data_IF_800157273723
#
_entry.id   IF_800157273723
#
_cell.length_a   1.000
_cell.length_b   1.000
_cell.length_c   1.000
_cell.angle_alpha   90.00
_cell.angle_beta   90.00
_cell.angle_gamma   90.00
#
_symmetry.space_group_name_H-M   'P 1'
#
loop_
_entity.id
_entity.type
_entity.pdbx_description
1 polymer ?
#
# COMPACT_ATOMS: atom_id res chain seq x y z
N UNK A 1 16.62 -1.54 -26.52
CA UNK A 1 15.09 -1.81 -26.63
C UNK A 1 15.08 -2.66 -25.78
N UNK A 2 15.79 -3.81 -25.15
CA UNK A 2 15.81 -4.78 -24.08
C UNK A 2 15.75 -4.39 -22.69
N UNK A 3 16.83 -3.18 -22.87
CA UNK A 3 16.70 -2.69 -21.32
C UNK A 3 15.31 -2.13 -20.75
N UNK A 4 14.91 -1.34 -21.50
CA UNK A 4 13.72 -0.91 -20.91
C UNK A 4 12.70 -1.90 -21.09
N UNK A 5 12.66 -2.74 -21.54
CA UNK A 5 11.78 -3.79 -21.55
C UNK A 5 11.68 -4.58 -20.45
N UNK A 6 13.19 -4.78 -20.01
CA UNK A 6 13.50 -5.65 -18.47
C UNK A 6 12.93 -4.06 -17.62
N UNK A 7 13.41 -3.20 -17.17
CA UNK A 7 12.82 -2.45 -16.42
C UNK A 7 11.80 -2.45 -15.75
N UNK A 8 10.73 -2.21 -17.60
CA UNK A 8 9.36 -1.91 -17.27
C UNK A 8 8.71 -3.63 -16.52
N UNK A 9 9.41 -4.58 -16.71
CA UNK A 9 8.51 -5.80 -16.27
C UNK A 9 9.09 -5.91 -14.88
N UNK A 10 10.23 -5.29 -14.43
CA UNK A 10 10.88 -5.82 -12.94
C UNK A 10 9.56 -4.37 -12.20
N UNK A 11 9.73 -3.54 -12.61
CA UNK A 11 8.54 -2.48 -12.39
C UNK A 11 7.10 -3.17 -11.75
N UNK A 12 6.90 -3.57 -12.96
CA UNK A 12 5.31 -4.31 -13.02
C UNK A 12 5.46 -5.21 -12.03
N UNK A 13 6.51 -5.98 -11.69
CA UNK A 13 6.94 -7.35 -10.30
C UNK A 13 6.93 -6.61 -9.06
N UNK A 14 7.38 -5.49 -9.04
CA UNK A 14 7.44 -4.91 -8.12
C UNK A 14 5.72 -4.70 -7.58
N UNK A 15 4.85 -3.62 -9.03
CA UNK A 15 3.56 -2.89 -8.10
C UNK A 15 2.75 -4.28 -8.43
N UNK A 16 2.92 -5.54 -8.46
CA UNK A 16 2.44 -6.81 -7.96
C UNK A 16 2.44 -7.54 -6.82
N UNK A 17 4.06 -8.00 -6.39
CA UNK A 17 4.44 -8.37 -5.57
C UNK A 17 4.13 -7.63 -3.92
N UNK A 18 3.73 -8.64 -3.19
CA UNK A 18 3.79 -8.08 -1.54
C UNK A 18 5.23 -7.58 -0.84
N UNK A 19 4.66 -6.22 -0.29
CA UNK A 19 5.60 -5.73 0.25
C UNK A 19 6.33 -6.45 1.65
N UNK A 20 7.33 -5.91 1.98
CA UNK A 20 7.88 -6.57 2.75
C UNK A 20 7.35 -5.85 4.55
N UNK A 21 7.21 -4.63 4.34
CA UNK A 21 6.55 -3.75 5.49
C UNK A 21 5.08 -3.53 5.08
N UNK A 22 4.17 -3.45 6.03
CA UNK A 22 2.36 -2.97 5.69
C UNK A 22 2.99 -1.50 5.38
N UNK A 23 3.37 -0.30 5.72
CA UNK A 23 3.99 0.65 5.53
C UNK A 23 4.10 0.92 3.96
N UNK A 24 4.96 0.16 3.49
CA UNK A 24 5.21 0.21 1.80
C UNK A 24 4.32 -0.70 1.10
N UNK A 25 2.82 -1.38 1.94
CA UNK A 25 2.13 -1.96 1.07
C UNK A 25 1.00 -0.86 0.70
N UNK A 26 1.10 0.15 1.92
CA UNK A 26 0.31 1.14 2.27
C UNK A 26 0.90 2.34 1.07
N UNK A 27 1.81 2.25 1.15
CA UNK A 27 2.26 3.61 0.30
C UNK A 27 2.16 2.83 -1.47
N UNK A 28 2.41 2.00 -1.24
CA UNK A 28 2.42 1.07 -2.81
C UNK A 28 0.78 1.37 -3.70
N UNK A 29 0.08 1.17 -2.58
CA UNK A 29 -1.73 1.30 -2.59
C UNK A 29 -1.99 3.08 -3.11
N UNK A 30 -1.31 3.63 -2.34
CA UNK A 30 -1.26 5.09 -2.64
C UNK A 30 -1.00 5.18 -4.12
N UNK A 31 0.13 4.98 -4.44
CA UNK A 31 0.86 5.47 -6.11
C UNK A 31 0.17 4.76 -6.91
N UNK A 32 -0.93 4.50 -6.59
CA UNK A 32 -2.10 4.28 -8.16
C UNK A 32 -3.04 5.24 -7.93
N UNK A 33 -3.31 5.89 -6.96
CA UNK A 33 -4.60 6.67 -6.60
C UNK A 33 -4.01 8.46 -6.09
N UNK A 34 -3.13 8.21 -4.94
CA UNK A 34 -2.00 9.68 -5.05
C UNK A 34 -0.93 9.76 -4.96
N UNK A 35 -0.43 9.77 -5.85
CA UNK A 35 0.83 9.69 -5.96
C UNK A 35 1.92 10.28 -5.19
N UNK A 36 1.59 11.61 -4.55
CA UNK A 36 2.25 12.62 -3.85
C UNK A 36 2.94 12.25 -2.56
N UNK A 37 1.20 11.30 -2.37
CA UNK A 37 0.86 10.89 -0.70
C UNK A 37 1.26 9.61 -0.45
N UNK A 38 1.59 9.01 -1.33
CA UNK A 38 2.67 8.05 -1.46
C UNK A 38 4.07 7.64 -0.98
N UNK A 39 4.89 8.91 -1.43
CA UNK A 39 6.31 10.04 -1.37
C UNK A 39 6.00 10.20 -0.01
N UNK A 40 5.19 11.69 -0.06
CA UNK A 40 5.36 12.66 0.81
C UNK A 40 4.44 12.53 2.30
N UNK A 41 3.24 11.60 2.16
CA UNK A 41 2.93 10.93 3.27
C UNK A 41 2.92 11.04 4.74
N UNK A 42 1.87 11.14 5.39
CA UNK A 42 2.66 10.51 6.49
C UNK A 42 1.70 9.07 7.14
N UNK A 43 2.28 7.91 7.22
CA UNK A 43 1.17 6.92 7.43
C UNK A 43 1.30 6.27 8.57
N UNK A 44 -0.13 6.75 9.34
CA UNK A 44 0.52 6.19 10.72
C UNK A 44 -0.88 5.18 11.01
N UNK A 45 -0.33 4.70 12.33
CA UNK A 45 -1.13 3.16 12.66
C UNK A 45 -2.81 3.69 13.35
N UNK A 46 -3.78 2.51 12.46
CA UNK A 46 -4.85 2.82 13.18
C UNK A 46 -4.80 1.47 14.56
N UNK A 47 -5.76 1.84 14.95
CA UNK A 47 -6.33 1.12 16.34
C UNK A 47 -6.73 -0.15 15.71
N UNK A 48 -7.53 -0.80 14.67
CA UNK A 48 -7.47 -1.85 14.46
C UNK A 48 -6.17 -3.06 13.75
N UNK A 49 -6.14 -3.85 14.35
CA UNK A 49 -4.79 -4.79 14.15
C UNK A 49 -5.12 -6.31 14.01
N UNK A 50 -4.69 -7.33 13.28
CA UNK A 50 -5.08 -7.99 13.36
C UNK A 50 -6.82 -8.85 13.18
N UNK A 51 -7.31 -8.07 12.59
CA UNK A 51 -8.38 -8.67 12.05
C UNK A 51 -9.36 -9.52 10.88
N UNK A 52 -9.57 -10.37 11.08
CA UNK A 52 -8.96 -11.73 10.48
C UNK A 52 -9.92 -11.01 9.36
N UNK A 53 -10.95 -10.58 9.23
CA UNK A 53 -11.83 -9.66 8.26
C UNK A 53 -10.93 -8.67 6.96
N UNK A 54 -10.55 -7.53 7.89
CA UNK A 54 -9.54 -6.73 7.03
C UNK A 54 -7.96 -6.73 7.50
N UNK A 55 -7.66 -7.26 7.83
CA UNK A 55 -6.31 -7.05 8.91
C UNK A 55 -5.67 -5.59 9.68
N UNK A 56 -4.52 -4.88 9.54
CA UNK A 56 -4.26 -3.84 9.99
C UNK A 56 -4.73 -2.36 9.71
N UNK A 57 -5.16 -1.57 10.05
CA UNK A 57 -5.63 -0.49 9.60
C UNK A 57 -4.42 0.52 9.81
N UNK A 58 -4.26 1.09 8.55
CA UNK A 58 -3.29 2.51 8.78
C UNK A 58 -3.91 3.65 8.14
N UNK A 59 -3.67 5.11 8.20
CA UNK A 59 -4.10 6.09 7.49
C UNK A 59 -3.29 6.71 7.03
N UNK A 60 -3.22 7.56 6.28
CA UNK A 60 -2.15 8.43 5.41
C UNK A 60 -2.59 10.02 5.24
N UNK A 61 -1.84 10.53 6.11
CA UNK A 61 -2.58 11.86 7.13
C UNK A 61 -1.84 12.74 5.62
N UNK A 62 -2.44 13.14 4.85
CA UNK A 62 -2.24 14.14 4.11
C UNK A 62 -3.31 14.05 2.51
N UNK A 63 -3.78 12.96 2.50
CA UNK A 63 -4.84 12.23 1.88
C UNK A 63 -6.20 12.86 2.20
N UNK A 64 -7.66 13.10 1.72
CA UNK A 64 -9.29 13.23 2.55
C UNK A 64 -9.15 11.92 2.77
N UNK A 65 -9.26 11.23 4.21
CA UNK A 65 -9.37 10.21 4.70
C UNK A 65 -9.30 9.07 4.27
N UNK A 66 -8.37 9.03 3.69
CA UNK A 66 -7.93 7.56 2.83
C UNK A 66 -7.39 6.38 3.87
N UNK A 67 -8.27 5.53 4.57
CA UNK A 67 -8.24 4.41 5.04
C UNK A 67 -7.68 2.88 4.54
N UNK A 68 -7.04 2.88 5.06
CA UNK A 68 -6.13 1.18 3.71
C UNK A 68 -5.68 0.51 4.75
N UNK A 69 -6.76 -0.92 4.74
CA UNK A 69 -6.28 -1.98 5.58
C UNK A 69 -4.91 -2.81 4.70
N UNK A 70 -4.13 -3.51 5.48
CA UNK A 70 -2.89 -4.48 4.80
C UNK A 70 -3.06 -5.87 5.99
N UNK A 71 -3.23 -6.42 4.41
CA UNK A 71 -3.08 -7.85 5.54
C UNK A 71 -1.70 -8.86 5.35
N UNK A 72 -0.95 -9.59 6.26
CA UNK A 72 0.26 -10.23 6.20
C UNK A 72 -0.25 -11.40 5.44
N UNK A 73 0.62 -11.85 4.50
CA UNK A 73 0.74 -13.40 3.53
C UNK A 73 1.60 -13.92 4.46
N UNK A 74 2.15 -15.13 3.54
CA UNK A 74 3.64 -15.84 3.82
C UNK A 74 4.54 -15.15 2.37
N UNK A 75 4.18 -14.52 1.87
CA UNK A 75 4.94 -13.83 0.61
C UNK A 75 5.18 -11.91 1.24
N UNK A 76 4.16 -11.52 2.49
CA UNK A 76 4.40 -10.54 2.90
C UNK A 76 3.68 -9.31 2.92
N UNK A 77 3.07 -8.02 2.92
CA UNK A 77 2.05 -7.04 3.11
C UNK A 77 1.44 -6.95 1.85
N UNK A 78 -0.21 -6.86 2.01
CA UNK A 78 -0.66 -6.36 0.70
C UNK A 78 -1.91 -5.50 0.83
N UNK A 79 -1.77 -4.35 0.19
CA UNK A 79 -3.18 -3.56 0.82
C UNK A 79 -4.75 -4.76 0.22
N UNK A 80 -5.09 -4.86 1.37
CA UNK A 80 -6.17 -5.84 1.29
C UNK A 80 -7.63 -4.99 0.37
N UNK A 81 -8.24 -3.76 1.19
CA UNK A 81 -8.46 -2.39 0.91
C UNK A 81 -8.64 -1.48 1.57
N UNK A 82 -9.03 -0.30 0.74
CA UNK A 82 -8.55 1.00 1.16
C UNK A 82 -10.01 1.80 0.61
N UNK A 83 -10.81 2.97 1.58
CA UNK A 83 -11.62 4.13 1.10
C UNK A 83 -11.28 5.31 1.47
N UNK A 84 -12.33 6.29 1.20
CA UNK A 84 -12.00 7.87 1.69
C UNK A 84 -12.89 7.76 2.53
N UNK A 85 -12.85 7.62 4.04
CA UNK A 85 -13.58 7.80 5.13
C UNK A 85 -14.38 9.35 4.39
N UNK A 86 -16.27 9.08 4.99
CA UNK A 86 -16.84 10.53 4.93
C UNK A 86 -15.80 11.75 5.99
#
# INVERSE_FOLDING_TARGET
>A
MYITLLLGLVLLVLLIFPSPTPELAVRKSLLIRDPAAAFTGNVTEGRIKNDPRYGDLYYAEDTERSYIYVKKSWLGWYAASSGTGP
#
